data_IF_897482358543
#
_entry.id   IF_897482358543
#
_cell.length_a   1.000
_cell.length_b   1.000
_cell.length_c   1.000
_cell.angle_alpha   90.00
_cell.angle_beta   90.00
_cell.angle_gamma   90.00
#
_symmetry.space_group_name_H-M   'P 1'
#
loop_
_entity.id
_entity.type
_entity.pdbx_description
1 polymer ?
#
# COMPACT_ATOMS: atom_id res chain seq x y z
N UNK A 1 14.95 10.25 11.47
CA UNK A 1 15.05 10.74 10.28
C UNK A 1 14.17 9.33 9.66
N UNK A 2 14.29 9.31 9.27
CA UNK A 2 13.81 8.72 8.47
C UNK A 2 14.33 8.08 7.33
N UNK A 3 14.93 7.18 7.51
CA UNK A 3 15.42 6.97 7.14
C UNK A 3 14.86 5.87 6.30
N UNK A 4 14.23 6.50 5.68
CA UNK A 4 13.73 5.84 4.66
C UNK A 4 14.20 4.92 3.52
N UNK A 5 14.21 3.75 4.03
CA UNK A 5 14.69 2.71 3.03
C UNK A 5 14.05 2.85 1.91
N UNK A 6 13.15 3.83 2.18
CA UNK A 6 12.55 3.76 0.80
C UNK A 6 12.41 4.37 -0.03
N UNK A 7 12.93 4.49 -1.09
CA UNK A 7 12.31 4.90 -2.17
C UNK A 7 10.86 4.51 -2.72
N UNK A 8 9.92 5.51 -2.89
CA UNK A 8 8.46 5.43 -2.79
C UNK A 8 8.67 6.08 -4.46
N UNK A 9 7.76 5.39 -5.33
CA UNK A 9 7.05 5.95 -6.56
C UNK A 9 5.74 5.84 -6.49
N UNK A 10 5.49 7.21 -7.08
CA UNK A 10 3.71 7.61 -7.17
C UNK A 10 3.69 7.83 -8.72
N UNK A 11 2.61 7.00 -9.18
CA UNK A 11 2.08 7.37 -10.36
C UNK A 11 0.66 7.84 -10.44
N UNK A 12 0.41 8.49 -11.09
CA UNK A 12 -1.32 8.68 -11.29
C UNK A 12 -1.91 8.49 -12.55
N UNK A 13 -2.98 7.47 -12.20
CA UNK A 13 -3.67 7.05 -13.65
C UNK A 13 -4.57 7.34 -14.02
N UNK A 14 -4.67 7.63 -15.43
CA UNK A 14 -6.04 8.33 -16.29
C UNK A 14 -6.60 7.83 -17.15
N UNK A 15 -7.78 7.79 -17.38
CA UNK A 15 -8.30 7.09 -18.52
C UNK A 15 -9.07 8.63 -19.33
N UNK A 16 -8.43 9.09 -20.36
CA UNK A 16 -8.50 10.59 -20.89
C UNK A 16 -8.38 11.80 -19.97
N UNK A 17 -9.82 12.43 -19.21
CA UNK A 17 -8.78 13.03 -18.30
C UNK A 17 -9.85 12.56 -17.33
N UNK A 18 -10.21 11.75 -17.10
CA UNK A 18 -11.20 11.11 -15.89
C UNK A 18 -9.81 10.28 -14.63
N UNK A 19 -9.66 10.53 -13.65
CA UNK A 19 -8.80 10.11 -12.31
C UNK A 19 -9.22 8.86 -12.09
N UNK A 20 -8.48 7.84 -12.82
CA UNK A 20 -8.91 6.20 -12.25
C UNK A 20 -8.18 5.99 -10.92
N UNK A 21 -7.01 6.44 -10.76
CA UNK A 21 -6.47 6.14 -8.90
C UNK A 21 -4.88 6.31 -9.46
N UNK A 22 -3.82 5.58 -8.39
CA UNK A 22 -2.66 5.78 -8.22
C UNK A 22 -2.44 4.17 -7.81
N UNK A 23 -0.54 4.23 -8.59
CA UNK A 23 0.23 3.52 -8.07
C UNK A 23 1.03 4.02 -7.40
N UNK A 24 1.09 3.24 -6.24
CA UNK A 24 2.28 3.68 -5.21
C UNK A 24 2.75 2.39 -4.51
N UNK A 25 4.39 2.57 -5.28
CA UNK A 25 5.49 1.20 -4.68
C UNK A 25 6.32 1.99 -3.78
N UNK A 26 6.36 1.20 -2.96
CA UNK A 26 7.34 1.19 -1.47
C UNK A 26 8.01 0.09 -1.13
N UNK A 27 9.23 -0.05 -0.43
CA UNK A 27 10.18 -0.81 -0.02
C UNK A 27 10.26 -0.52 1.21
N UNK A 28 9.42 -2.21 1.58
CA UNK A 28 9.43 -1.79 3.14
C UNK A 28 10.61 -3.32 3.74
N UNK A 29 10.63 -2.96 5.17
CA UNK A 29 11.66 -3.92 5.52
C UNK A 29 10.83 -5.04 5.94
N UNK A 30 11.02 -6.16 5.75
CA UNK A 30 10.23 -7.08 5.85
C UNK A 30 11.13 -8.30 6.55
N UNK A 31 11.08 -9.11 7.16
CA UNK A 31 11.65 -10.33 8.34
C UNK A 31 12.84 -10.54 7.68
N UNK A 32 12.99 -10.83 6.31
CA UNK A 32 14.54 -11.13 5.91
C UNK A 32 14.87 -10.28 4.66
N UNK A 33 14.70 -9.35 5.01
CA UNK A 33 15.09 -8.21 3.62
C UNK A 33 13.97 -7.25 3.33
N UNK A 34 14.50 -6.79 2.29
CA UNK A 34 13.24 -5.70 1.81
C UNK A 34 12.84 -6.20 1.02
N UNK A 35 11.27 -6.03 1.03
CA UNK A 35 10.23 -5.96 0.05
C UNK A 35 9.84 -4.98 -0.47
N UNK A 36 9.53 -5.16 -1.75
CA UNK A 36 8.91 -4.05 -2.50
C UNK A 36 7.49 -4.06 -2.89
N UNK A 37 6.51 -3.48 -2.11
CA UNK A 37 5.34 -3.60 -2.33
C UNK A 37 4.45 -2.50 -3.27
N UNK A 38 3.61 -2.96 -4.53
CA UNK A 38 3.06 -1.92 -5.45
C UNK A 38 1.86 -2.08 -4.86
N UNK A 39 1.07 -0.62 -4.30
CA UNK A 39 -0.07 -0.50 -3.97
C UNK A 39 -1.08 -0.30 -4.88
N UNK A 40 -1.95 -0.69 -5.53
CA UNK A 40 -2.89 0.01 -6.44
C UNK A 40 -4.24 0.69 -5.51
N UNK A 41 -4.39 1.56 -5.86
CA UNK A 41 -5.32 2.66 -5.06
C UNK A 41 -6.38 3.48 -5.81
N UNK A 42 -7.80 3.75 -5.32
CA UNK A 42 -8.50 4.02 -6.35
C UNK A 42 -8.70 5.52 -5.93
N UNK A 43 -9.76 6.13 -6.87
CA UNK A 43 -9.07 7.73 -6.80
C UNK A 43 -10.07 8.42 -5.27
N UNK A 44 -10.40 7.65 -4.85
CA UNK A 44 -11.03 7.80 -3.73
C UNK A 44 -10.52 7.62 -2.71
N UNK A 45 -9.17 7.26 -2.80
CA UNK A 45 -8.39 6.96 -1.53
C UNK A 45 -8.31 5.56 -0.82
N UNK A 46 -9.19 4.65 -1.63
CA UNK A 46 -9.59 3.51 -1.05
C UNK A 46 -8.15 2.13 -1.69
N UNK A 47 -8.08 1.32 -1.03
CA UNK A 47 -7.03 0.33 -1.26
C UNK A 47 -7.85 -1.01 -2.48
N UNK A 48 -7.31 -0.87 -3.63
CA UNK A 48 -7.96 -2.16 -4.89
C UNK A 48 -6.98 -3.16 -4.66
N UNK A 49 -5.83 -3.26 -4.56
CA UNK A 49 -5.34 -4.60 -4.46
C UNK A 49 -3.69 -3.72 -4.01
N UNK A 50 -2.81 -4.89 -3.94
CA UNK A 50 -1.74 -5.13 -4.04
C UNK A 50 -0.81 -6.13 -4.61
N UNK A 51 0.67 -5.22 -4.47
CA UNK A 51 1.35 -7.18 -5.62
C UNK A 51 3.09 -7.13 -4.76
N UNK A 52 3.67 -7.86 -4.44
CA UNK A 52 4.68 -7.89 -4.42
C UNK A 52 6.26 -7.90 -5.82
N UNK A 53 6.54 -7.17 -5.89
CA UNK A 53 7.16 -7.11 -7.20
C UNK A 53 8.97 -7.57 -6.49
N UNK A 54 9.70 -7.47 -5.58
CA UNK A 54 9.87 -7.95 -5.05
C UNK A 54 9.78 -8.66 -3.49
N UNK A 55 10.16 -9.96 -3.61
CA UNK A 55 10.06 -10.07 -1.66
C UNK A 55 11.02 -11.36 -1.59
N UNK A 56 11.65 -10.50 -0.19
CA UNK A 56 12.74 -11.31 0.22
C UNK A 56 12.60 -11.99 1.55
N UNK A 57 11.63 -11.70 2.05
CA UNK A 57 11.19 -12.28 3.39
C UNK A 57 10.39 -13.85 2.73
N UNK A 58 10.86 -14.86 1.65
CA UNK A 58 10.62 -16.13 1.87
C UNK A 58 9.38 -15.97 0.66
N UNK A 59 8.67 -16.74 0.18
CA UNK A 59 7.92 -17.53 -0.76
C UNK A 59 6.26 -16.78 0.57
N UNK A 60 5.87 -15.92 -0.51
CA UNK A 60 4.50 -15.75 -0.21
C UNK A 60 3.36 -16.07 -0.94
N UNK A 61 2.47 -16.89 -0.33
CA UNK A 61 1.26 -17.86 -0.89
C UNK A 61 0.61 -16.90 -1.12
N UNK A 62 -0.21 -17.27 -2.47
CA UNK A 62 -1.33 -16.63 -3.52
C UNK A 62 -2.02 -16.32 -2.30
N UNK A 63 -2.90 -17.34 -1.34
CA UNK A 63 -3.98 -17.64 -0.76
C UNK A 63 -3.88 -16.27 0.95
N UNK A 64 -2.34 -16.36 1.19
CA UNK A 64 -2.27 -15.15 1.90
C UNK A 64 -2.26 -13.86 1.40
N UNK A 65 -2.05 -13.53 0.07
CA UNK A 65 -2.04 -12.03 -0.62
C UNK A 65 -3.45 -12.12 -0.41
N UNK A 66 -4.41 -12.92 -1.85
CA UNK A 66 -5.51 -12.71 -1.14
C UNK A 66 -6.68 -12.83 -0.31
N UNK A 67 -6.46 -13.07 0.87
CA UNK A 67 -6.94 -12.81 2.24
C UNK A 67 -6.70 -11.43 2.39
N UNK A 68 -5.58 -10.97 2.25
CA UNK A 68 -5.45 -9.55 2.75
C UNK A 68 -5.38 -8.71 1.53
N UNK A 69 -5.67 -9.19 0.49
CA UNK A 69 -6.68 -8.27 -0.36
C UNK A 69 -8.11 -7.88 -0.30
N UNK A 70 -9.04 -9.09 0.02
CA UNK A 70 -9.68 -9.41 0.37
C UNK A 70 -10.19 -8.24 1.40
N UNK A 71 -9.69 -8.32 2.52
CA UNK A 71 -9.58 -7.65 3.68
C UNK A 71 -9.16 -6.63 3.71
N UNK A 72 -8.84 -5.82 2.71
CA UNK A 72 -8.57 -4.47 2.72
C UNK A 72 -8.76 -3.28 1.38
N UNK A 73 -10.03 -4.60 0.62
CA UNK A 73 -10.65 -3.80 -0.55
C UNK A 73 -11.13 -2.91 -0.43
N UNK A 74 -11.31 -1.53 -0.79
CA UNK A 74 -12.40 -0.41 -0.77
C UNK A 74 -11.76 -0.38 0.58
N UNK A 75 -10.72 -0.31 1.67
CA UNK A 75 -10.83 0.13 2.91
C UNK A 75 -10.23 1.16 2.73
N UNK A 76 -10.41 2.50 3.22
CA UNK A 76 -9.48 4.13 3.56
C UNK A 76 -8.80 4.12 4.55
N UNK A 77 -7.34 4.79 4.51
CA UNK A 77 -6.31 4.98 5.55
C UNK A 77 -7.40 4.83 7.52
N UNK A 78 -8.26 5.32 7.36
CA UNK A 78 -9.35 4.95 8.85
C UNK A 78 -9.79 3.65 8.79
N UNK A 79 -9.83 2.62 8.14
CA UNK A 79 -10.57 1.55 8.00
C UNK A 79 -9.72 0.98 8.00
N UNK A 80 -8.58 0.79 7.09
CA UNK A 80 -7.02 0.09 7.33
C UNK A 80 -6.43 -0.10 8.67
N UNK A 81 -6.55 1.16 9.29
CA UNK A 81 -6.04 1.60 10.58
C UNK A 81 -6.61 0.60 11.97
N UNK A 82 -7.93 0.40 11.40
CA UNK A 82 -8.96 -0.25 12.43
C UNK A 82 -8.34 -1.84 12.32
N UNK A 83 -8.46 -2.32 11.11
CA UNK A 83 -8.28 -3.27 11.05
C UNK A 83 -6.29 -3.40 11.46
N UNK A 84 -5.41 -3.05 11.65
CA UNK A 84 -4.58 -3.18 12.22
C UNK A 84 -4.32 -3.23 13.65
N UNK A 85 -5.58 -2.78 13.94
CA UNK A 85 -5.49 -2.42 15.80
C UNK A 85 -7.07 -3.40 16.45
N UNK A 86 -7.35 -3.57 15.49
CA UNK A 86 -8.73 -4.67 16.04
C UNK A 86 -8.57 -6.26 15.43
N UNK A 87 -7.88 -6.18 14.23
CA UNK A 87 -7.59 -7.84 14.15
C UNK A 87 -6.55 -8.56 14.81
N UNK A 88 -7.23 -9.47 15.82
CA UNK A 88 -6.21 -10.32 16.53
C UNK A 88 -5.53 -11.20 15.85
N UNK A 89 -6.03 -11.81 14.64
CA UNK A 89 -5.26 -12.85 14.21
C UNK A 89 -4.22 -12.78 13.30
N UNK A 90 -3.68 -11.03 13.33
CA UNK A 90 -2.53 -10.95 12.35
C UNK A 90 -0.97 -11.54 13.01
N UNK A 91 -0.69 -12.24 11.88
CA UNK A 91 0.92 -11.95 12.12
C UNK A 91 1.80 -11.08 11.76
N UNK A 92 2.99 -11.34 11.82
CA UNK A 92 3.90 -10.26 12.04
C UNK A 92 4.17 -9.92 10.36
N UNK A 93 4.10 -10.40 9.34
CA UNK A 93 4.62 -10.30 8.34
C UNK A 93 2.60 -9.22 7.89
N UNK A 94 1.70 -9.82 8.42
CA UNK A 94 0.11 -9.06 8.07
C UNK A 94 0.08 -7.92 7.94
N UNK A 95 0.60 -7.87 9.80
CA UNK A 95 1.20 -6.30 10.13
C UNK A 95 2.15 -5.51 9.25
N UNK A 96 3.46 -6.47 9.08
CA UNK A 96 4.01 -5.22 8.36
C UNK A 96 3.22 -4.54 6.88
N UNK A 97 2.42 -5.77 6.52
CA UNK A 97 1.46 -5.24 4.77
C UNK A 97 0.63 -4.08 4.63
N UNK A 98 -0.25 -4.59 6.13
CA UNK A 98 -1.05 -3.73 6.48
C UNK A 98 -0.39 -2.13 6.75
N UNK A 99 0.66 -2.03 7.38
CA UNK A 99 1.20 -0.83 7.87
C UNK A 99 1.58 -0.15 6.64
N UNK A 100 1.82 -1.16 5.49
CA UNK A 100 2.33 -0.16 4.19
C UNK A 100 0.97 0.10 3.28
N UNK A 101 0.20 -0.59 3.90
CA UNK A 101 -1.15 0.47 3.19
C UNK A 101 -1.45 1.40 3.54
N UNK A 102 -0.99 1.77 5.14
CA UNK A 102 -1.41 3.06 5.75
C UNK A 102 -0.81 3.88 5.32
N UNK A 103 0.61 3.48 4.96
CA UNK A 103 1.97 4.41 4.22
C UNK A 103 1.61 4.71 3.09
N UNK A 104 1.12 3.76 1.79
CA UNK A 104 1.22 4.41 0.82
C UNK A 104 -0.36 5.34 1.01
N UNK A 105 -1.34 5.02 1.45
CA UNK A 105 -2.54 5.84 1.38
C UNK A 105 -2.05 7.03 2.06
N UNK A 106 -1.52 7.57 3.11
CA UNK A 106 -1.29 9.09 3.50
C UNK A 106 -0.06 9.25 2.77
N UNK A 107 0.93 8.46 2.32
CA UNK A 107 2.17 9.41 1.27
C UNK A 107 1.16 10.03 -0.05
N UNK A 108 0.27 9.19 -0.64
CA UNK A 108 -0.35 9.20 -1.95
C UNK A 108 -1.09 10.66 -1.59
N UNK A 109 -1.85 10.36 -0.74
CA UNK A 109 -2.85 11.93 0.17
C UNK A 109 -2.42 13.22 0.02
N UNK A 110 -0.99 12.97 0.57
CA UNK A 110 -0.28 14.23 0.93
C UNK A 110 0.36 14.29 -0.34
N UNK A 111 0.64 13.73 -1.46
CA UNK A 111 1.53 14.13 -2.22
C UNK A 111 0.23 14.94 -3.61
N UNK A 112 -0.59 14.21 -3.39
CA UNK A 112 -1.57 14.14 -4.80
C UNK A 112 -1.96 15.64 -5.16
N UNK A 113 -2.11 16.79 -3.93
CA UNK A 113 -2.36 18.12 -3.95
C UNK A 113 -1.16 18.65 -4.33
N UNK A 114 0.22 18.18 -4.05
CA UNK A 114 0.90 19.02 -4.64
C UNK A 114 1.27 18.68 -5.76
N UNK A 115 1.33 17.27 -6.65
CA UNK A 115 1.20 17.49 -7.98
C UNK A 115 0.09 17.77 -8.53
N UNK A 116 -0.66 17.73 -8.15
CA UNK A 116 -2.07 18.58 -8.88
C UNK A 116 -2.12 20.23 -9.40
N UNK A 117 -1.24 20.62 -7.96
CA UNK A 117 -1.03 22.11 -8.28
C UNK A 117 0.01 22.29 -8.96
N UNK A 118 1.22 21.45 -9.33
CA UNK A 118 2.09 21.53 -10.00
C UNK A 118 1.75 21.52 -10.91
N UNK A 119 0.41 20.75 -12.06
CA UNK A 119 -0.05 20.85 -13.03
C UNK A 119 -0.89 21.96 -14.02
#
# INVERSE_FOLDING_TARGET
HFQEFGIHSLYVVYQGEALMGFVHARTEKGLFGLDEIIWILAADMTVMEFKFQKNRSGAISQSMTQRLTTMLKGADMMEVTNVLNTESELNQRDRVIISSAIKALFVTKNLWPGVQNSL
#
